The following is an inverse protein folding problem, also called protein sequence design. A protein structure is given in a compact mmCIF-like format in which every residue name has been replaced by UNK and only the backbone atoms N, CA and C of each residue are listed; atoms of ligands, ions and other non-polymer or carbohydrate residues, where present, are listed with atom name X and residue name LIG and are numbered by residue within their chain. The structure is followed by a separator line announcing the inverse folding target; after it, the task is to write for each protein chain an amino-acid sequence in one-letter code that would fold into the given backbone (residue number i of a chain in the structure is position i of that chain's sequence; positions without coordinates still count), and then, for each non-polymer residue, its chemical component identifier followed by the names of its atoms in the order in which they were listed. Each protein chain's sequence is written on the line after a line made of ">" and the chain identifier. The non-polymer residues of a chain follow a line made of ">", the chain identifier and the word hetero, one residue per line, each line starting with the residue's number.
data_IF_940914157993
#
_entry.id   IF_940914157993
#
_cell.length_a   1.000
_cell.length_b   1.000
_cell.length_c   1.000
_cell.angle_alpha   90.00
_cell.angle_beta   90.00
_cell.angle_gamma   90.00
#
_symmetry.space_group_name_H-M   'P 1'
#
loop_
_entity.id
_entity.type
_entity.pdbx_description
1 polymer ?
#
# COMPACT_ATOMS: atom_id res chain seq x y z
N UNK A 1 8.55 -19.68 24.40
CA UNK A 1 7.40 -18.42 24.89
C UNK A 1 7.81 -17.27 24.80
N UNK A 2 7.98 -16.43 23.56
CA UNK A 2 7.82 -15.04 23.12
C UNK A 2 6.22 -14.24 23.98
N UNK A 3 6.89 -13.48 24.84
CA UNK A 3 6.03 -12.77 25.31
C UNK A 3 5.28 -12.06 24.53
N UNK A 4 3.99 -11.88 24.14
CA UNK A 4 2.82 -11.52 23.34
C UNK A 4 3.43 -9.76 23.24
N UNK A 5 3.67 -9.51 24.68
CA UNK A 5 3.52 -7.87 24.88
C UNK A 5 5.45 -7.38 24.05
N UNK A 6 6.26 -8.62 23.53
CA UNK A 6 7.11 -8.53 22.59
C UNK A 6 7.09 -8.31 21.45
N UNK A 7 5.90 -8.47 20.39
CA UNK A 7 5.49 -8.10 19.77
C UNK A 7 5.39 -6.44 19.49
N UNK A 8 6.31 -6.04 19.77
CA UNK A 8 6.42 -4.36 19.53
C UNK A 8 6.77 -4.18 17.81
N UNK A 9 5.07 -4.79 17.28
CA UNK A 9 4.71 -3.73 16.55
C UNK A 9 5.01 -2.39 16.46
N UNK A 10 5.63 -1.36 16.34
CA UNK A 10 5.75 -0.33 16.51
C UNK A 10 5.29 0.25 15.28
N UNK A 11 3.70 0.07 15.60
CA UNK A 11 3.30 0.90 13.90
C UNK A 11 3.59 2.63 13.86
N UNK A 12 4.48 3.35 14.81
CA UNK A 12 5.62 4.32 14.74
C UNK A 12 6.52 4.03 14.16
N UNK A 13 6.72 3.31 14.42
CA UNK A 13 8.70 3.09 13.92
C UNK A 13 8.77 3.13 12.32
N UNK A 14 9.70 3.96 12.18
CA UNK A 14 10.34 4.08 10.41
C UNK A 14 10.76 2.93 9.74
N UNK A 15 11.05 1.77 11.05
CA UNK A 15 11.86 0.42 10.60
C UNK A 15 10.69 -0.32 9.97
N UNK A 16 9.70 0.25 9.63
CA UNK A 16 9.02 -1.04 9.10
C UNK A 16 8.42 -0.62 7.26
N UNK A 17 7.51 -1.06 7.05
CA UNK A 17 6.86 -0.99 4.95
C UNK A 17 7.07 0.50 5.27
N UNK A 18 6.45 1.26 5.84
CA UNK A 18 6.28 2.96 5.91
C UNK A 18 7.21 3.31 5.37
N UNK A 19 8.73 3.30 6.58
CA UNK A 19 9.35 3.53 6.57
C UNK A 19 10.37 3.47 5.30
N UNK A 20 10.53 2.33 5.08
CA UNK A 20 11.50 2.04 3.62
C UNK A 20 10.66 2.94 2.16
N UNK A 21 9.17 2.68 2.76
CA UNK A 21 8.70 3.53 1.59
C UNK A 21 8.65 5.26 1.35
N UNK A 22 9.19 5.81 2.56
CA UNK A 22 9.33 7.15 2.90
C UNK A 22 10.76 7.44 2.25
N UNK A 23 11.51 6.39 2.61
CA UNK A 23 12.87 6.87 2.22
C UNK A 23 13.33 6.46 1.02
N UNK A 24 12.57 5.61 0.50
CA UNK A 24 12.93 5.75 -1.02
C UNK A 24 11.93 6.80 -1.80
N UNK A 25 11.06 7.47 -1.21
CA UNK A 25 10.50 8.66 -1.21
C UNK A 25 11.93 9.81 -1.69
N UNK A 26 11.82 10.07 -0.12
CA UNK A 26 13.43 11.05 0.27
C UNK A 26 14.40 11.02 -0.87
N UNK A 27 14.59 9.77 -1.51
CA UNK A 27 15.64 9.67 -2.19
C UNK A 27 15.49 9.43 -3.61
N UNK A 28 14.33 9.63 -4.26
CA UNK A 28 13.34 9.70 -5.33
C UNK A 28 13.32 11.37 -5.46
N UNK A 29 12.32 11.49 -4.78
CA UNK A 29 11.63 12.93 -4.81
C UNK A 29 12.52 14.08 -3.97
N UNK A 30 12.77 14.48 -3.04
CA UNK A 30 13.33 15.38 -1.99
C UNK A 30 15.01 15.60 -2.13
N UNK A 31 15.64 14.76 -3.18
CA UNK A 31 16.88 14.61 -3.21
C UNK A 31 17.04 14.95 -4.95
N UNK A 32 16.43 14.62 -5.52
CA UNK A 32 16.32 15.41 -6.87
C UNK A 32 15.43 16.82 -7.08
N UNK A 33 14.66 16.86 -6.29
CA UNK A 33 14.16 18.31 -6.47
C UNK A 33 14.88 19.61 -6.55
N UNK A 34 16.53 19.72 -5.81
CA UNK A 34 17.61 20.56 -6.48
C UNK A 34 17.58 20.30 -7.74
N UNK A 35 18.28 19.48 -8.21
CA UNK A 35 18.37 19.32 -9.28
C UNK A 35 17.46 19.67 -10.70
N UNK A 36 16.19 19.36 -10.08
CA UNK A 36 15.12 19.85 -11.33
C UNK A 36 14.79 20.99 -11.32
N UNK A 37 15.17 22.12 -9.94
CA UNK A 37 14.95 23.27 -9.64
C UNK A 37 16.00 24.00 -10.55
N UNK A 38 17.42 23.38 -10.76
CA UNK A 38 18.07 23.96 -11.30
C UNK A 38 18.18 23.91 -12.61
N UNK A 39 17.44 22.96 -13.17
CA UNK A 39 17.23 22.85 -14.53
C UNK A 39 15.99 23.32 -15.11
N UNK A 40 15.05 24.17 -14.28
CA UNK A 40 14.04 24.67 -14.79
C UNK A 40 14.94 26.58 -14.51
N UNK A 41 15.50 26.70 -13.82
CA UNK A 41 16.03 27.77 -14.23
C UNK A 41 17.39 28.10 -14.90
N UNK A 42 17.76 27.30 -15.76
CA UNK A 42 18.34 27.01 -16.37
C UNK A 42 17.31 27.48 -17.94
N UNK A 43 16.33 26.97 -17.96
CA UNK A 43 15.39 27.17 -18.94
C UNK A 43 14.63 28.75 -19.13
N UNK A 44 15.16 29.67 -17.93
CA UNK A 44 14.57 30.60 -18.07
C UNK A 44 15.20 31.91 -19.17
N UNK A 45 16.05 31.40 -19.97
CA UNK A 45 16.19 32.11 -20.75
C UNK A 45 16.29 31.68 -22.25
N UNK A 46 15.55 30.69 -22.05
CA UNK A 46 15.73 29.62 -23.63
C UNK A 46 13.84 29.65 -23.69
N UNK A 47 13.05 29.59 -22.43
CA UNK A 47 11.76 29.98 -23.01
C UNK A 47 11.19 28.44 -22.78
N UNK A 48 11.28 28.76 -21.59
CA UNK A 48 10.50 27.75 -20.65
C UNK A 48 8.79 27.32 -21.09
N UNK A 49 8.79 25.73 -21.69
CA UNK A 49 7.54 25.61 -22.22
C UNK A 49 6.43 24.37 -20.98
N UNK A 50 5.69 24.04 -21.03
CA UNK A 50 5.11 23.32 -20.44
C UNK A 50 5.53 21.94 -20.52
N UNK A 51 6.28 21.52 -21.82
CA UNK A 51 6.48 20.45 -22.17
C UNK A 51 7.94 20.53 -21.72
N UNK A 52 9.04 21.37 -21.49
CA UNK A 52 10.18 21.22 -21.55
C UNK A 52 9.53 21.25 -19.73
N UNK A 53 8.96 21.50 -18.98
CA UNK A 53 8.91 21.32 -17.34
C UNK A 53 8.60 19.90 -17.21
N UNK A 54 7.91 19.17 -18.25
CA UNK A 54 7.37 17.72 -17.88
C UNK A 54 8.66 16.93 -18.21
N UNK A 55 9.84 17.40 -19.40
CA UNK A 55 10.47 16.37 -19.51
C UNK A 55 11.22 16.96 -18.33
N UNK A 56 11.83 17.61 -17.65
CA UNK A 56 12.86 17.75 -16.80
C UNK A 56 12.04 17.21 -15.63
N UNK A 57 10.79 17.36 -14.98
CA UNK A 57 10.42 16.76 -14.19
C UNK A 57 10.76 14.77 -13.98
N UNK A 58 10.31 14.11 -15.49
CA UNK A 58 10.44 12.95 -15.80
C UNK A 58 11.91 12.80 -16.07
N UNK A 59 13.05 13.24 -16.46
CA UNK A 59 14.29 13.31 -16.05
C UNK A 59 14.68 13.52 -14.87
N UNK A 60 14.17 13.92 -14.05
CA UNK A 60 14.80 14.25 -12.09
C UNK A 60 14.20 13.15 -11.31
N UNK A 61 12.88 12.99 -11.59
CA UNK A 61 12.26 12.04 -10.92
C UNK A 61 11.47 10.74 -11.09
N UNK A 62 11.75 9.61 -10.47
CA UNK A 62 11.51 8.69 -11.45
C UNK A 62 10.17 8.28 -11.29
N UNK A 63 9.33 8.27 -12.11
CA UNK A 63 7.68 7.72 -12.22
C UNK A 63 8.01 6.72 -13.02
N UNK A 64 7.23 5.32 -12.19
CA UNK A 64 6.47 4.26 -13.31
C UNK A 64 5.97 4.66 -14.57
N UNK A 65 6.36 3.83 -15.85
CA UNK A 65 5.84 4.76 -16.96
C UNK A 65 3.85 4.58 -16.89
N UNK A 66 3.36 3.34 -15.88
CA UNK A 66 2.20 3.59 -16.08
C UNK A 66 1.12 4.93 -15.25
N UNK A 67 2.18 5.19 -14.61
CA UNK A 67 1.57 6.28 -13.66
C UNK A 67 1.96 7.70 -14.14
N UNK A 68 2.47 8.33 -15.17
CA UNK A 68 3.19 9.22 -16.14
C UNK A 68 1.95 10.20 -16.77
N UNK A 69 0.98 9.70 -16.88
CA UNK A 69 -0.37 9.94 -17.18
C UNK A 69 -1.20 10.75 -16.11
N UNK A 70 -0.71 10.84 -15.21
CA UNK A 70 -1.58 10.89 -14.25
C UNK A 70 -0.80 12.55 -13.67
N UNK A 71 0.58 12.06 -13.91
CA UNK A 71 1.37 13.45 -13.90
C UNK A 71 1.19 14.37 -14.97
N UNK A 72 1.21 13.81 -15.95
CA UNK A 72 0.64 15.39 -16.64
C UNK A 72 -0.87 15.68 -16.79
N UNK A 73 -1.90 15.11 -16.20
CA UNK A 73 -2.73 15.70 -15.91
C UNK A 73 -2.82 16.56 -14.31
N UNK A 74 -1.90 16.37 -13.92
CA UNK A 74 -1.33 16.83 -12.62
C UNK A 74 -1.34 18.02 -13.09
N UNK A 75 -0.10 18.58 -13.86
CA UNK A 75 0.62 19.46 -14.24
C UNK A 75 -0.34 20.17 -15.07
N UNK A 76 -1.07 19.56 -16.42
CA UNK A 76 -2.28 20.36 -16.94
C UNK A 76 -3.31 21.43 -16.12
N UNK A 77 -3.82 20.51 -15.12
CA UNK A 77 -4.48 21.75 -14.32
C UNK A 77 -4.05 22.54 -13.48
N UNK A 78 -3.01 22.20 -12.73
CA UNK A 78 -1.91 23.57 -12.09
C UNK A 78 -1.71 24.49 -13.02
N UNK A 79 -1.54 24.21 -14.39
CA UNK A 79 -0.96 25.31 -15.68
C UNK A 79 -2.65 26.23 -15.97
N UNK A 80 -3.35 25.46 -16.23
CA UNK A 80 -5.02 25.92 -16.65
C UNK A 80 -5.03 27.04 -16.28
N UNK A 81 -4.76 27.85 -15.16
CA UNK A 81 -4.85 29.04 -14.22
C UNK A 81 -3.64 29.40 -14.16
N UNK A 82 -2.57 29.23 -14.46
CA UNK A 82 -1.41 29.97 -14.08
C UNK A 82 -0.32 30.40 -14.98
N UNK A 83 0.35 30.82 -14.91
CA UNK A 83 1.58 31.78 -16.62
C UNK A 83 2.71 30.29 -15.87
N UNK A 84 3.08 29.80 -16.88
CA UNK A 84 4.21 28.98 -17.00
C UNK A 84 5.36 29.65 -16.74
N UNK A 85 6.29 29.42 -15.68
CA UNK A 85 6.93 30.41 -15.09
C UNK A 85 7.98 29.48 -14.07
N UNK A 86 9.48 30.00 -14.17
CA UNK A 86 10.09 29.06 -12.89
C UNK A 86 10.07 28.82 -11.69
N UNK A 87 9.08 29.94 -11.43
CA UNK A 87 8.19 30.17 -10.11
C UNK A 87 7.02 28.94 -9.73
N UNK A 88 6.36 29.09 -10.69
CA UNK A 88 5.18 28.31 -10.64
C UNK A 88 5.49 27.01 -10.66
N UNK A 89 6.42 26.44 -11.98
CA UNK A 89 7.01 25.19 -12.35
C UNK A 89 7.65 24.42 -10.78
N UNK A 90 8.50 25.31 -10.29
CA UNK A 90 9.07 25.00 -8.94
C UNK A 90 7.77 24.39 -7.31
N UNK A 91 7.05 25.56 -7.51
CA UNK A 91 5.68 25.09 -6.68
C UNK A 91 4.82 24.12 -7.27
N UNK A 92 4.92 23.60 -8.51
CA UNK A 92 4.28 22.68 -8.81
C UNK A 92 4.57 21.45 -8.14
N UNK A 93 5.98 21.20 -7.88
CA UNK A 93 6.50 19.76 -7.49
C UNK A 93 6.83 20.04 -6.32
N UNK A 94 6.99 21.19 -5.32
CA UNK A 94 6.67 21.21 -4.38
C UNK A 94 5.32 21.12 -3.56
N UNK A 95 4.70 21.62 -3.74
CA UNK A 95 2.85 21.36 -3.80
C UNK A 95 2.41 20.27 -4.24
N UNK A 96 2.93 18.89 -5.13
CA UNK A 96 3.22 17.82 -5.10
C UNK A 96 3.59 16.96 -4.18
N UNK A 97 4.45 17.16 -3.44
CA UNK A 97 5.59 16.73 -3.03
C UNK A 97 4.50 16.82 -1.60
N UNK A 98 3.98 17.78 -0.83
CA UNK A 98 3.55 18.09 -0.18
C UNK A 98 2.19 17.09 0.31
N UNK A 99 1.58 17.00 -0.87
CA UNK A 99 0.42 16.64 -1.05
C UNK A 99 0.73 15.11 -0.71
N UNK A 100 1.52 14.51 -1.72
CA UNK A 100 1.49 13.35 -1.62
C UNK A 100 2.10 12.76 0.06
N UNK A 101 3.14 13.29 0.44
CA UNK A 101 3.48 13.27 1.77
C UNK A 101 2.61 13.21 2.59
N UNK A 102 1.33 14.24 2.65
CA UNK A 102 0.28 14.56 3.54
C UNK A 102 -0.70 13.47 3.36
N UNK A 103 -1.03 13.33 1.77
CA UNK A 103 -2.24 12.07 2.17
C UNK A 103 -1.67 10.70 2.19
N UNK A 104 -0.48 10.56 2.56
CA UNK A 104 0.61 9.19 2.67
C UNK A 104 0.20 8.96 4.72
N UNK A 105 0.70 10.25 4.95
CA UNK A 105 0.53 10.25 6.37
C UNK A 105 -0.95 10.20 7.26
N UNK A 106 -1.95 10.92 6.32
CA UNK A 106 -3.60 10.80 6.93
C UNK A 106 -3.90 9.38 6.65
N UNK A 107 -3.50 8.62 5.72
CA UNK A 107 -3.83 7.45 5.83
C UNK A 107 -2.89 6.46 6.75
N UNK A 108 -2.19 6.62 6.83
CA UNK A 108 -0.96 6.27 7.69
C UNK A 108 -2.06 6.27 9.13
N UNK A 109 -2.21 7.09 9.53
CA UNK A 109 -3.53 7.46 10.87
C UNK A 109 -4.45 6.57 10.90
N UNK A 110 -5.33 6.82 9.87
CA UNK A 110 -6.32 6.23 9.85
C UNK A 110 -6.64 5.00 9.61
N UNK A 111 -5.26 4.13 9.16
CA UNK A 111 -5.27 2.34 9.09
C UNK A 111 -4.65 2.33 10.76
N UNK A 112 -3.87 3.43 11.04
CA UNK A 112 -3.56 2.57 12.06
C UNK A 112 -5.05 2.93 13.71
N UNK A 113 -5.77 4.05 13.60
CA UNK A 113 -7.10 4.01 14.38
C UNK A 113 -8.32 3.17 14.38
N UNK A 114 -7.65 2.15 12.68
CA UNK A 114 -8.77 0.88 12.38
C UNK A 114 -8.33 -0.24 13.10
N UNK A 115 -6.88 -0.14 13.48
CA UNK A 115 -6.26 -1.29 13.65
C UNK A 115 -7.11 -1.87 15.28
N UNK A 116 -7.44 -2.98 15.07
CA UNK A 116 -7.52 -3.62 16.63
C UNK A 116 -7.46 -5.18 17.08
N UNK A 117 -6.15 -4.84 18.05
CA UNK A 117 -5.71 -5.68 18.76
C UNK A 117 -6.34 -6.54 19.65
N UNK A 118 -6.51 -8.08 18.51
CA UNK A 118 -6.91 -9.17 19.58
C UNK A 118 -6.16 -10.14 20.34
N UNK A 119 -6.67 -10.85 21.51
CA UNK A 119 -5.61 -11.73 22.00
C UNK A 119 -6.02 -12.77 21.17
N UNK A 120 -4.76 -13.77 21.07
CA UNK A 120 -4.88 -14.57 20.13
C UNK A 120 -5.29 -15.41 20.43
N UNK A 121 -6.25 -16.41 19.50
CA UNK A 121 -6.86 -17.44 19.85
C UNK A 121 -6.24 -19.21 19.47
N UNK A 122 -5.00 -18.57 19.25
CA UNK A 122 -4.13 -20.00 18.47
C UNK A 122 -3.92 -21.46 19.87
N UNK A 123 -4.41 -20.90 20.77
CA UNK A 123 -3.96 -22.28 21.87
C UNK A 123 -5.32 -23.24 21.91
N UNK A 124 -6.24 -22.15 21.66
CA UNK A 124 -7.87 -22.99 21.83
C UNK A 124 -8.08 -23.62 20.45
N UNK A 125 -7.31 -23.43 19.81
CA UNK A 125 -7.95 -23.90 18.45
C UNK A 125 -7.17 -25.43 18.15
N UNK A 126 -7.34 -26.27 18.99
CA UNK A 126 -6.30 -27.56 18.51
C UNK A 126 -7.68 -28.48 17.69
N UNK A 127 -9.00 -28.51 17.71
CA UNK A 127 -9.56 -28.77 16.41
C UNK A 127 -9.02 -28.24 14.81
N UNK A 128 -9.40 -27.02 14.50
CA UNK A 128 -8.69 -26.41 13.51
C UNK A 128 -7.23 -26.91 13.06
N UNK A 129 -5.92 -26.72 14.01
CA UNK A 129 -4.91 -27.58 13.82
C UNK A 129 -4.96 -28.44 13.44
N UNK A 130 -5.79 -29.94 13.94
CA UNK A 130 -5.81 -30.96 13.53
C UNK A 130 -6.61 -31.17 12.26
N UNK A 131 -7.50 -30.19 11.74
CA UNK A 131 -8.08 -30.40 10.36
C UNK A 131 -6.84 -29.64 9.19
N UNK A 132 -6.57 -28.80 9.83
CA UNK A 132 -5.06 -27.47 8.64
C UNK A 132 -4.12 -29.22 8.91
N UNK A 133 -3.53 -29.93 9.60
CA UNK A 133 -2.75 -30.75 9.62
C UNK A 133 -3.28 -32.17 8.65
N UNK A 134 -4.63 -32.25 9.06
CA UNK A 134 -4.96 -33.50 8.43
C UNK A 134 -5.34 -33.23 6.48
N UNK A 135 -5.39 -32.41 5.94
CA UNK A 135 -6.28 -31.91 4.97
C UNK A 135 -5.13 -30.87 4.51
N UNK A 136 -4.25 -30.20 4.71
CA UNK A 136 -3.22 -28.99 3.75
C UNK A 136 -1.85 -30.20 4.33
N UNK A 137 -1.79 -30.16 5.29
CA UNK A 137 -0.80 -30.84 5.74
C UNK A 137 0.13 -29.16 6.50
N UNK A 138 0.71 -29.72 7.83
CA UNK A 138 0.78 -28.78 8.49
C UNK A 138 2.44 -29.17 8.68
N UNK A 139 3.08 -30.64 8.23
CA UNK A 139 4.19 -31.06 8.54
C UNK A 139 5.56 -31.02 7.64
N UNK A 140 6.18 -29.97 8.07
CA UNK A 140 7.76 -29.70 7.87
C UNK A 140 8.18 -28.61 6.17
N UNK A 141 7.02 -28.85 5.17
CA UNK A 141 6.93 -28.59 3.63
C UNK A 141 6.01 -27.23 3.25
N UNK A 142 4.99 -27.29 4.10
CA UNK A 142 4.12 -26.28 3.17
C UNK A 142 3.51 -24.91 3.81
N UNK A 143 3.28 -25.16 4.86
CA UNK A 143 2.36 -23.68 5.79
C UNK A 143 3.68 -23.54 6.96
N UNK A 144 4.63 -22.49 7.10
CA UNK A 144 5.52 -22.01 8.19
C UNK A 144 4.60 -22.46 9.52
N UNK A 145 5.42 -22.26 10.92
CA UNK A 145 4.45 -22.31 11.58
C UNK A 145 3.96 -21.03 12.16
N UNK A 146 4.72 -20.28 11.77
CA UNK A 146 4.03 -18.52 11.92
C UNK A 146 2.96 -18.38 11.23
N UNK A 147 2.91 -18.62 10.13
CA UNK A 147 1.68 -18.34 9.11
C UNK A 147 0.73 -19.47 9.91
N UNK A 148 1.02 -20.33 10.44
CA UNK A 148 0.23 -21.21 10.63
C UNK A 148 -0.53 -21.08 11.91
N UNK A 149 0.27 -20.00 12.78
CA UNK A 149 -0.41 -19.07 14.04
C UNK A 149 -1.79 -18.13 13.49
N UNK A 150 -0.96 -17.19 12.50
CA UNK A 150 -2.00 -16.37 12.23
C UNK A 150 -3.26 -16.89 11.61
N UNK A 151 -3.05 -17.70 10.45
CA UNK A 151 -3.99 -18.55 10.32
C UNK A 151 -5.23 -18.75 11.16
N UNK A 152 -4.75 -20.37 12.26
CA UNK A 152 -5.74 -20.33 13.40
C UNK A 152 -6.08 -19.59 14.01
N UNK A 153 -6.05 -18.52 14.47
CA UNK A 153 -5.93 -17.03 14.49
C UNK A 153 -7.54 -16.62 14.00
N UNK A 154 -6.96 -16.62 12.96
CA UNK A 154 -8.34 -16.16 11.56
C UNK A 154 -9.43 -16.90 11.95
N UNK A 155 -8.59 -18.41 11.66
CA UNK A 155 -10.19 -19.45 11.96
C UNK A 155 -10.90 -19.37 13.14
N UNK A 156 -10.10 -19.15 14.20
CA UNK A 156 -10.76 -18.94 15.84
C UNK A 156 -11.55 -17.75 15.97
N UNK A 157 -11.50 -16.79 14.94
CA UNK A 157 -11.85 -15.65 15.10
C UNK A 157 -13.05 -15.67 13.95
N UNK A 158 -13.05 -16.30 13.41
CA UNK A 158 -14.15 -16.87 12.35
C UNK A 158 -15.02 -18.06 12.79
N UNK A 159 -14.76 -18.80 13.48
CA UNK A 159 -15.77 -19.60 14.69
C UNK A 159 -16.14 -18.86 15.13
N UNK A 160 -16.08 -17.62 16.09
CA UNK A 160 -16.90 -16.55 16.89
C UNK A 160 -17.79 -15.73 16.29
N UNK A 161 -17.66 -15.85 14.76
CA UNK A 161 -18.32 -14.48 13.79
C UNK A 161 -17.77 -13.19 14.06
N UNK A 162 -16.69 -13.58 14.29
CA UNK A 162 -16.04 -11.91 14.69
C UNK A 162 -14.91 -11.62 12.97
N UNK A 163 -14.45 -12.35 12.11
CA UNK A 163 -14.09 -12.13 11.57
C UNK A 163 -14.30 -13.35 9.85
N UNK A 164 -14.82 -12.54 9.22
CA UNK A 164 -15.10 -13.31 7.45
C UNK A 164 -14.40 -13.61 6.42
N UNK A 165 -13.37 -12.56 6.79
CA UNK A 165 -12.23 -12.41 5.42
C UNK A 165 -10.92 -12.45 6.28
N UNK A 166 -9.99 -13.22 5.31
CA UNK A 166 -8.35 -12.99 5.56
C UNK A 166 -7.89 -12.38 4.26
N UNK A 167 -7.55 -11.12 4.90
CA UNK A 167 -6.12 -10.67 3.43
C UNK A 167 -4.92 -11.01 3.57
N UNK A 168 -4.34 -11.28 2.71
CA UNK A 168 -2.90 -11.24 2.81
C UNK A 168 -1.66 -11.19 1.61
N UNK A 169 -0.56 -11.14 1.87
CA UNK A 169 0.22 -10.66 0.98
C UNK A 169 1.27 -11.85 0.58
N UNK A 170 0.97 -13.43 1.54
CA UNK A 170 1.57 -14.31 1.18
C UNK A 170 0.71 -15.17 0.32
N UNK A 171 1.42 -15.40 -0.49
CA UNK A 171 0.80 -15.80 -2.48
C UNK A 171 1.14 -17.23 -1.84
N UNK A 172 2.47 -17.69 -1.26
CA UNK A 172 2.88 -19.51 -1.51
C UNK A 172 2.45 -20.07 -0.59
N UNK A 173 2.42 -19.63 0.58
CA UNK A 173 1.84 -20.67 1.67
C UNK A 173 0.30 -20.26 2.15
N UNK A 174 -0.07 -19.59 2.32
CA UNK A 174 -1.91 -19.62 2.70
C UNK A 174 -2.63 -19.15 1.24
N UNK A 175 -2.19 -18.48 0.39
CA UNK A 175 -3.26 -18.64 -0.57
C UNK A 175 -3.24 -19.35 -1.70
N UNK A 176 -2.47 -19.85 -1.41
CA UNK A 176 -2.38 -21.30 -2.14
C UNK A 176 -3.38 -22.10 -1.49
N UNK A 177 -3.81 -22.35 -0.72
CA UNK A 177 -4.72 -23.31 0.15
C UNK A 177 -6.12 -22.40 0.28
N UNK A 178 -6.56 -21.41 -0.33
CA UNK A 178 -7.76 -20.68 -0.61
C UNK A 178 -9.15 -21.33 -0.16
N UNK A 179 -9.14 -22.62 -1.41
CA UNK A 179 -10.25 -22.92 -1.87
C UNK A 179 -10.33 -24.12 -0.18
N UNK A 180 -9.42 -25.01 0.37
CA UNK A 180 -9.71 -26.01 1.43
C UNK A 180 -10.10 -24.85 2.03
N UNK A 181 -9.19 -23.74 2.99
CA UNK A 181 -9.62 -23.27 3.79
C UNK A 181 -10.90 -22.47 4.02
N UNK A 182 -11.50 -22.00 2.72
CA UNK A 182 -12.40 -21.68 2.50
C UNK A 182 -13.83 -22.65 3.41
N UNK A 183 -13.30 -24.08 2.16
CA UNK A 183 -14.49 -25.21 2.28
C UNK A 183 -14.23 -25.52 3.65
N UNK A 184 -13.18 -25.42 4.65
CA UNK A 184 -13.32 -26.16 5.78
C UNK A 184 -13.76 -25.39 7.05
N UNK A 185 -13.93 -24.11 7.16
CA UNK A 185 -13.78 -22.65 7.92
C UNK A 185 -14.85 -21.74 7.89
N UNK A 186 -15.40 -21.78 6.62
CA UNK A 186 -16.10 -21.03 5.74
C UNK A 186 -15.23 -19.21 6.38
N UNK A 187 -14.39 -18.99 5.89
CA UNK A 187 -13.32 -18.06 5.97
C UNK A 187 -13.46 -17.91 4.33
N UNK A 188 -13.27 -16.08 3.79
CA UNK A 188 -12.98 -16.38 3.02
C UNK A 188 -11.66 -15.36 2.45
N UNK A 189 -10.44 -16.52 2.23
CA UNK A 189 -9.01 -15.90 1.85
C UNK A 189 -8.75 -15.12 0.70
N UNK A 190 -8.22 -14.33 1.12
CA UNK A 190 -8.26 -12.95 -0.28
C UNK A 190 -6.38 -12.57 -0.56
N UNK A 191 -5.96 -13.06 -1.85
CA UNK A 191 -4.61 -12.13 -2.12
C UNK A 191 -4.94 -10.80 -2.01
N UNK A 192 -3.49 -9.48 -1.44
CA UNK A 192 -4.23 -8.16 -1.42
C UNK A 192 -4.05 -7.69 -2.52
N UNK A 193 -3.69 -8.14 -3.86
CA UNK A 193 -4.01 -7.41 -5.11
C UNK A 193 -5.14 -7.40 -5.32
N UNK A 194 -5.67 -8.76 -5.02
CA UNK A 194 -7.37 -8.58 -5.59
C UNK A 194 -8.26 -8.24 -4.66
N UNK A 195 -8.00 -8.16 -3.27
CA UNK A 195 -8.56 -6.82 -2.36
C UNK A 195 -9.24 -5.35 -3.38
N UNK A 196 -7.88 -4.87 -3.64
CA UNK A 196 -7.46 -3.78 -4.22
C UNK A 196 -8.43 -3.72 -5.62
N UNK A 197 -7.98 -4.78 -6.48
CA UNK A 197 -8.36 -5.53 -7.83
C UNK A 197 -10.38 -4.82 -7.88
N UNK A 198 -10.40 -5.45 -6.81
CA UNK A 198 -12.20 -5.38 -6.75
C UNK A 198 -13.10 -4.07 -7.14
N UNK A 199 -12.26 -2.83 -5.96
CA UNK A 199 -12.98 -1.72 -6.09
C UNK A 199 -13.10 -1.05 -7.37
N UNK A 200 -11.73 -1.31 -8.27
CA UNK A 200 -11.92 -0.58 -9.64
C UNK A 200 -12.49 -0.64 -10.20
N UNK A 201 -13.17 -1.96 -10.17
CA UNK A 201 -14.62 -2.46 -11.40
C UNK A 201 -15.71 -1.85 -10.80
N UNK A 202 -15.84 -1.99 -8.93
CA UNK A 202 -17.24 -1.60 -9.42
C UNK A 202 -18.03 0.21 -8.83
N UNK A 203 -16.51 1.24 -9.45
CA UNK A 203 -16.59 2.20 -9.68
C UNK A 203 -17.30 2.87 -10.94
N UNK A 204 -17.21 2.07 -11.72
CA UNK A 204 -17.64 2.73 -13.46
C UNK A 204 -19.41 2.40 -13.80
N UNK A 205 -19.63 1.86 -12.88
CA UNK A 205 -20.92 1.89 -13.14
C UNK A 205 -21.84 2.48 -11.65
N UNK A 206 -22.47 3.65 -12.30
CA UNK A 206 -23.83 4.63 -11.72
C UNK A 206 -22.84 5.87 -10.96
N UNK A 207 -22.93 6.96 -12.16
CA UNK A 207 -23.57 7.87 -11.79
C UNK A 207 -23.72 8.84 -13.33
N UNK A 208 -24.26 8.47 -14.05
CA UNK A 208 -25.08 9.25 -14.98
C UNK A 208 -25.91 10.14 -14.25
N UNK A 209 -25.60 11.24 -14.03
CA UNK A 209 -26.40 12.42 -13.36
C UNK A 209 -25.82 14.01 -14.16
N UNK A 210 -26.70 14.00 -15.38
CA UNK A 210 -26.58 15.86 -15.78
C UNK A 210 -25.30 16.37 -15.60
#
# INVERSE_FOLDING_TARGET
>A
MSDPDQLQVDPDDTDGVFGTVLEDFQENVEDNIPMYNREIDLQRYDGLSFESILEIFFDNIEVRSQAKPHFVRHFQNYFSSREITPRNAKRCVEDLRDRVLHDAKERKDALMDAVHVMSSTYDDQERARGLVKEHIGIQESRIPPVDSQWLLDAIGLAERDVLHRVVTGDKKDIVRYQQQLTSLFDVTILYILDEFHTRSQVGQDSHEIF
#
